data_IF_898534342538
#
_entry.id   IF_898534342538
#
_cell.length_a   1.000
_cell.length_b   1.000
_cell.length_c   1.000
_cell.angle_alpha   90.00
_cell.angle_beta   90.00
_cell.angle_gamma   90.00
#
_symmetry.space_group_name_H-M   'P 1'
#
loop_
_entity.id
_entity.type
_entity.pdbx_description
1 polymer ?
#
# COMPACT_ATOMS: atom_id res chain seq x y z
N UNK A 1 14.24 -1.21 -1.79
CA UNK A 1 13.35 -2.23 -1.69
C UNK A 1 11.90 -2.01 -1.26
N UNK A 2 11.33 -1.20 -0.53
CA UNK A 2 9.94 -0.87 0.04
C UNK A 2 9.21 -0.52 -1.46
N UNK A 3 10.07 0.54 -2.51
CA UNK A 3 9.34 1.22 -3.41
C UNK A 3 8.55 0.33 -4.20
N UNK A 4 9.36 -1.17 -4.27
CA UNK A 4 9.11 -2.22 -5.69
C UNK A 4 7.70 -2.37 -5.47
N UNK A 5 7.70 -3.36 -4.22
CA UNK A 5 6.47 -3.74 -3.65
C UNK A 5 5.40 -2.89 -3.69
N UNK A 6 5.60 -1.41 -3.44
CA UNK A 6 4.36 -0.90 -3.74
C UNK A 6 4.02 0.05 -4.81
N UNK A 7 4.83 -0.22 -5.94
CA UNK A 7 4.91 -0.12 -7.25
C UNK A 7 3.99 -1.17 -8.07
N UNK A 8 4.57 -2.07 -7.58
CA UNK A 8 4.06 -3.62 -8.43
C UNK A 8 2.49 -3.96 -7.78
N UNK A 9 1.87 -3.83 -6.77
CA UNK A 9 0.81 -4.63 -6.64
C UNK A 9 -0.08 -3.66 -6.48
N UNK A 10 0.15 -1.91 -6.23
CA UNK A 10 -1.41 -0.97 -6.55
C UNK A 10 -1.32 -0.67 -8.18
N UNK A 11 -0.43 -0.87 -9.02
CA UNK A 11 -0.26 -0.26 -10.32
C UNK A 11 -0.14 -1.29 -11.29
N UNK A 12 -0.14 -2.56 -11.21
CA UNK A 12 0.91 -3.86 -12.28
C UNK A 12 -1.02 -4.55 -12.64
N UNK A 13 -1.74 -4.97 -11.53
CA UNK A 13 -3.11 -5.36 -11.81
C UNK A 13 -4.04 -4.16 -12.15
N UNK A 14 -4.61 -4.71 -13.47
CA UNK A 14 -5.47 -3.34 -14.32
C UNK A 14 -6.96 -3.80 -13.82
N UNK A 15 -6.79 -5.56 -13.40
CA UNK A 15 -8.44 -6.22 -13.03
C UNK A 15 -8.21 -5.91 -11.53
N UNK A 16 -7.90 -6.32 -10.69
CA UNK A 16 -8.47 -5.78 -9.47
C UNK A 16 -9.25 -4.95 -9.03
N UNK A 17 -10.32 -4.70 -8.70
CA UNK A 17 -10.93 -3.56 -7.71
C UNK A 17 -9.83 -3.22 -7.03
N UNK A 18 -9.56 -1.38 -6.33
CA UNK A 18 -9.03 -1.16 -5.53
C UNK A 18 -9.52 -1.46 -4.23
N UNK A 19 -9.95 -1.90 -3.72
CA UNK A 19 -10.60 -2.43 -2.43
C UNK A 19 -10.00 -3.66 -1.95
N UNK A 20 -9.92 -4.69 -3.01
CA UNK A 20 -9.45 -5.87 -2.85
C UNK A 20 -7.87 -5.76 -2.77
N UNK A 21 -7.09 -4.60 -3.68
CA UNK A 21 -5.68 -4.95 -3.74
C UNK A 21 -5.77 -3.87 -2.33
N UNK A 22 -6.52 -2.88 -1.70
CA UNK A 22 -6.33 -2.52 -0.45
C UNK A 22 -6.15 -3.44 1.13
N UNK A 23 -6.66 -4.48 0.54
CA UNK A 23 -7.33 -5.72 1.92
C UNK A 23 -5.88 -6.48 1.94
N UNK A 24 -5.26 -6.72 0.28
CA UNK A 24 -3.99 -7.14 0.88
C UNK A 24 -2.98 -6.68 1.12
N UNK A 25 -3.26 -4.84 0.71
CA UNK A 25 -2.04 -4.07 2.29
C UNK A 25 -2.52 -4.25 3.43
N UNK A 26 -3.12 -4.14 4.17
CA UNK A 26 -4.06 -4.08 5.46
C UNK A 26 -3.49 -5.65 5.78
N UNK A 27 -4.00 -6.55 5.23
CA UNK A 27 -3.28 -8.10 5.39
C UNK A 27 -1.92 -8.21 6.06
N UNK A 28 -1.22 -7.67 5.03
CA UNK A 28 0.36 -7.77 5.33
C UNK A 28 1.27 -7.04 6.42
N UNK A 29 0.06 -5.83 6.66
CA UNK A 29 0.11 -5.06 7.63
C UNK A 29 -0.04 -5.63 9.01
N UNK A 30 -1.13 -6.17 9.58
CA UNK A 30 -1.36 -6.84 10.46
C UNK A 30 -0.39 -8.24 10.75
N UNK A 31 -0.16 -9.06 9.71
CA UNK A 31 0.70 -10.02 9.67
C UNK A 31 2.25 -9.62 9.90
N UNK A 32 3.09 -8.07 9.62
CA UNK A 32 3.99 -7.57 9.54
C UNK A 32 4.30 -7.18 11.15
N UNK A 33 2.69 -6.51 12.27
CA UNK A 33 2.38 -5.78 13.15
C UNK A 33 2.07 -7.35 14.32
N UNK A 34 2.08 -7.93 14.04
CA UNK A 34 1.76 -9.76 14.49
C UNK A 34 3.35 -10.47 14.11
N UNK A 35 2.46 -11.20 13.59
CA UNK A 35 3.26 -12.97 13.34
C UNK A 35 4.71 -12.70 12.78
N UNK A 36 5.35 -11.68 11.74
CA UNK A 36 6.67 -11.19 11.35
C UNK A 36 7.21 -10.18 11.95
N UNK A 37 6.85 -9.54 13.13
CA UNK A 37 7.49 -8.08 12.80
C UNK A 37 9.34 -8.49 13.46
N UNK A 38 9.27 -9.26 14.78
CA UNK A 38 10.77 -9.72 15.04
C UNK A 38 11.11 -10.04 14.05
N UNK A 39 10.83 -11.02 12.81
CA UNK A 39 11.68 -11.42 12.03
C UNK A 39 11.72 -10.49 11.06
N UNK A 40 11.52 -9.16 10.45
CA UNK A 40 11.45 -8.10 9.82
C UNK A 40 12.45 -7.41 10.29
N UNK A 41 12.39 -6.63 11.48
CA UNK A 41 13.27 -6.54 12.98
C UNK A 41 14.79 -7.05 12.35
N UNK A 42 14.59 -8.48 12.47
CA UNK A 42 15.95 -9.30 12.82
C UNK A 42 16.49 -9.15 11.60
N UNK A 43 15.90 -9.50 10.36
CA UNK A 43 16.43 -8.82 8.59
C UNK A 43 16.93 -7.95 8.89
N UNK A 44 16.29 -7.04 9.21
CA UNK A 44 16.77 -5.63 8.88
C UNK A 44 18.28 -5.35 9.54
N UNK A 45 18.21 -6.01 10.86
CA UNK A 45 19.34 -5.73 11.45
C UNK A 45 20.38 -6.31 11.00
N UNK A 46 20.47 -7.77 10.73
CA UNK A 46 21.22 -8.37 9.85
C UNK A 46 21.93 -7.86 8.62
N UNK A 47 20.92 -7.48 7.33
CA UNK A 47 20.82 -7.28 6.63
C UNK A 47 21.53 -5.85 6.19
N UNK A 48 20.86 -5.05 6.75
CA UNK A 48 21.44 -3.39 6.66
C UNK A 48 22.39 -2.81 7.73
N UNK A 49 22.35 -3.68 9.20
CA UNK A 49 22.96 -2.92 10.11
C UNK A 49 22.65 -1.93 10.86
N UNK A 50 21.30 -2.34 11.02
CA UNK A 50 20.77 -1.11 11.80
C UNK A 50 20.48 -1.80 13.52
N UNK A 51 20.36 -0.71 14.24
CA UNK A 51 19.79 -1.42 15.36
C UNK A 51 18.81 -1.37 15.97
N UNK A 52 18.47 -2.05 16.91
CA UNK A 52 16.89 -2.60 17.33
C UNK A 52 15.90 -1.44 17.11
N UNK A 53 16.07 -0.75 17.62
CA UNK A 53 15.46 0.89 17.56
C UNK A 53 15.18 1.26 16.06
N UNK A 54 16.32 0.95 15.34
CA UNK A 54 16.40 1.72 14.02
C UNK A 54 15.17 0.89 13.31
N UNK A 55 15.65 -0.47 13.58
CA UNK A 55 14.82 -1.57 12.58
C UNK A 55 13.05 -1.51 13.14
N UNK A 56 12.86 -1.21 14.37
CA UNK A 56 11.52 -1.29 14.63
C UNK A 56 10.72 -0.21 13.69
N UNK A 57 11.36 0.80 13.84
CA UNK A 57 11.19 2.33 13.51
C UNK A 57 10.89 2.12 11.61
N UNK A 58 11.79 1.89 11.17
CA UNK A 58 11.60 0.97 9.68
C UNK A 58 11.03 0.36 9.15
N UNK A 59 11.39 -0.83 9.83
CA UNK A 59 11.08 -1.99 8.72
C UNK A 59 9.85 -2.94 9.44
N UNK A 60 9.47 -2.21 11.00
CA UNK A 60 8.01 -2.65 11.28
C UNK A 60 6.96 -1.03 11.53
N UNK A 61 7.42 -0.36 12.35
CA UNK A 61 6.36 0.53 12.72
C UNK A 61 5.96 1.33 10.98
N UNK A 62 7.07 2.25 10.43
CA UNK A 62 6.88 3.19 9.15
C UNK A 62 6.92 2.21 7.94
N UNK A 63 7.11 0.63 7.69
CA UNK A 63 6.33 -0.26 6.77
C UNK A 63 4.98 -0.12 7.07
N UNK A 64 4.32 -0.83 8.32
CA UNK A 64 2.90 -0.71 8.80
C UNK A 64 2.32 0.35 8.72
N UNK A 65 2.14 1.21 9.21
CA UNK A 65 1.90 2.73 8.37
C UNK A 65 1.68 2.51 7.40
N UNK A 66 2.72 2.98 6.30
CA UNK A 66 2.74 3.05 4.97
C UNK A 66 1.71 2.26 4.07
N UNK A 67 1.71 0.53 4.71
CA UNK A 67 0.69 -0.42 3.90
C UNK A 67 -1.09 0.47 4.75
N UNK A 68 -1.61 0.54 6.15
CA UNK A 68 -2.68 1.11 5.98
C UNK A 68 -3.20 2.81 5.81
N UNK A 69 -1.89 3.40 5.97
CA UNK A 69 -2.33 4.85 5.81
C UNK A 69 -2.52 5.14 4.01
N UNK A 70 -1.74 4.41 3.16
CA UNK A 70 -2.22 4.47 1.62
C UNK A 70 -3.06 3.96 1.17
N UNK A 71 -3.43 2.80 1.96
CA UNK A 71 -4.48 1.74 1.62
C UNK A 71 -6.24 2.76 1.57
N UNK A 72 -6.20 3.35 3.29
CA UNK A 72 -7.26 3.96 3.56
C UNK A 72 -6.96 5.55 2.29
N UNK A 73 -5.70 6.07 2.37
CA UNK A 73 -6.33 7.06 1.33
C UNK A 73 -6.63 6.87 0.07
N UNK A 74 -6.38 5.69 -0.56
CA UNK A 74 -6.61 5.47 -1.86
C UNK A 74 -8.15 5.03 -1.93
N UNK A 75 -8.53 4.57 -1.17
CA UNK A 75 -9.90 4.12 -0.82
C UNK A 75 -10.54 5.20 -0.38
N UNK A 76 -10.36 6.48 -0.12
CA UNK A 76 -10.99 7.41 0.60
C UNK A 76 -10.86 8.57 -1.32
N UNK A 77 -9.70 8.56 -1.61
CA UNK A 77 -9.66 9.07 -3.20
C UNK A 77 -10.80 8.67 -4.23
N UNK A 78 -11.18 7.15 -4.21
CA UNK A 78 -12.25 6.52 -5.06
C UNK A 78 -13.88 7.09 -4.65
N UNK A 79 -13.36 7.81 -3.67
CA UNK A 79 -14.88 8.38 -2.95
C UNK A 79 -15.72 9.67 -3.88
N UNK A 80 -14.32 10.19 -4.72
CA UNK A 80 -14.65 11.50 -5.39
C UNK A 80 -15.38 11.20 -6.74
N UNK A 81 -16.90 11.45 -6.46
CA UNK A 81 -18.03 12.05 -7.65
C UNK A 81 -17.64 13.02 -8.24
N UNK A 82 -17.71 13.04 -9.50
CA UNK A 82 -17.91 14.52 -10.12
C UNK A 82 -19.42 14.99 -10.31
N UNK A 83 -19.67 16.31 -10.42
CA UNK A 83 -21.23 16.66 -10.37
C UNK A 83 -21.85 16.44 -11.73
N UNK A 84 -23.03 15.46 -11.86
CA UNK A 84 -23.62 14.78 -12.74
C UNK A 84 -24.58 15.79 -13.12
N UNK A 85 -25.26 16.08 -14.19
CA UNK A 85 -26.30 16.83 -15.05
C UNK A 85 -27.90 16.01 -15.02
N UNK A 86 -28.66 16.73 -14.97
CA UNK A 86 -29.92 15.47 -15.12
C UNK A 86 -29.84 14.85 -16.47
N UNK A 87 -29.11 15.36 -17.67
CA UNK A 87 -28.62 14.37 -18.90
C UNK A 87 -27.83 14.07 -18.96
N UNK A 88 -26.59 13.99 -18.09
CA UNK A 88 -25.67 13.60 -18.20
C UNK A 88 -24.56 13.17 -16.80
N UNK A 89 -24.30 11.54 -16.73
CA UNK A 89 -23.76 10.60 -15.69
C UNK A 89 -22.03 10.96 -15.76
N UNK A 90 -21.70 11.67 -15.33
CA UNK A 90 -20.20 12.10 -15.01
C UNK A 90 -19.27 11.14 -14.10
N UNK A 91 -18.20 10.26 -14.42
CA UNK A 91 -17.10 9.09 -13.31
C UNK A 91 -16.19 9.46 -13.99
N UNK A 92 -15.16 9.96 -12.38
CA UNK A 92 -13.87 9.64 -12.35
C UNK A 92 -12.79 8.37 -12.29
N UNK A 93 -12.28 8.01 -13.17
CA UNK A 93 -11.55 7.04 -12.69
C UNK A 93 -10.08 6.78 -13.14
N UNK A 94 -9.49 6.49 -11.39
CA UNK A 94 -8.15 6.30 -11.27
C UNK A 94 -7.24 5.27 -12.00
N UNK A 95 -6.68 5.62 -13.24
CA UNK A 95 -5.87 4.66 -13.54
C UNK A 95 -4.65 4.08 -13.50
N UNK A 96 -4.13 3.42 -13.07
CA UNK A 96 -2.69 2.89 -12.95
C UNK A 96 -1.53 3.34 -13.96
N UNK A 97 -0.40 3.98 -14.19
CA UNK A 97 0.18 3.99 -15.19
C UNK A 97 0.49 2.95 -15.76
N UNK A 98 0.33 3.54 -17.57
CA UNK A 98 0.89 2.07 -18.72
C UNK A 98 2.93 2.19 -18.40
N UNK A 99 2.60 0.78 -18.46
CA UNK A 99 4.13 0.24 -18.61
C UNK A 99 4.42 -0.45 -19.53
N UNK A 100 5.04 0.29 -20.49
CA UNK A 100 5.83 0.16 -21.80
C UNK A 100 6.70 -0.39 -21.24
N UNK A 101 7.56 -1.62 -21.31
CA UNK A 101 8.74 -1.75 -21.39
C UNK A 101 9.56 -2.33 -22.66
#
# INVERSE_FOLDING_TARGET
MIKIIFQFYMTESPIQPCRERADILLHAADLAAGKYRMKLNAATMLGQGKSIVQAEIDSACELIDFFRFNSKFALDLEKYEPISTKISTNKLIYRGMEVNF
#
